data_IF_525206656098
#
_entry.id   IF_525206656098
#
_cell.length_a   1.000
_cell.length_b   1.000
_cell.length_c   1.000
_cell.angle_alpha   90.00
_cell.angle_beta   90.00
_cell.angle_gamma   90.00
#
_symmetry.space_group_name_H-M   'P 1'
#
loop_
_entity.id
_entity.type
_entity.pdbx_description
1 polymer ?
#
# COMPACT_ATOMS: atom_id res chain seq x y z
N UNK A 1 9.53 1.45 74.00
CA UNK A 1 10.87 0.85 74.89
C UNK A 1 11.66 0.68 73.54
N UNK A 2 12.82 1.57 73.33
CA UNK A 2 14.25 1.97 73.38
C UNK A 2 14.75 0.41 72.44
N UNK A 3 15.38 1.02 71.58
CA UNK A 3 16.96 0.35 70.99
C UNK A 3 17.48 -1.00 70.95
N UNK A 4 18.76 -0.93 70.31
CA UNK A 4 18.69 -1.00 68.83
C UNK A 4 20.33 -1.84 68.78
N UNK A 5 20.52 -1.50 66.72
CA UNK A 5 21.99 -1.66 66.43
C UNK A 5 21.97 -3.28 66.60
N UNK A 6 23.21 -3.86 65.98
CA UNK A 6 23.96 -2.92 64.59
C UNK A 6 24.12 -3.94 63.24
N UNK A 7 24.64 -3.38 62.45
CA UNK A 7 24.69 -3.90 61.01
C UNK A 7 26.23 -4.65 61.38
N UNK A 8 26.63 -5.83 60.62
CA UNK A 8 28.19 -7.18 60.38
C UNK A 8 28.25 -6.00 59.48
N UNK A 9 29.65 -5.41 59.17
CA UNK A 9 30.48 -4.86 57.96
C UNK A 9 31.00 -6.33 57.47
N UNK A 10 30.53 -6.74 55.88
CA UNK A 10 31.73 -7.86 55.31
C UNK A 10 32.65 -6.78 54.47
N UNK A 11 33.91 -7.25 54.53
CA UNK A 11 35.26 -5.76 53.45
C UNK A 11 34.96 -6.54 52.53
N UNK A 12 35.13 -5.95 51.48
CA UNK A 12 35.48 -5.91 49.87
C UNK A 12 36.41 -6.57 49.79
N UNK A 13 36.61 -7.38 49.24
CA UNK A 13 37.93 -7.97 48.80
C UNK A 13 38.07 -8.04 47.44
N UNK A 14 38.86 -7.44 46.43
CA UNK A 14 38.86 -7.52 44.54
C UNK A 14 40.08 -8.21 44.52
N UNK A 15 39.18 -9.18 43.85
CA UNK A 15 40.35 -10.50 42.99
C UNK A 15 39.98 -10.50 41.43
N UNK A 16 40.87 -9.12 41.59
CA UNK A 16 41.76 -9.01 39.99
C UNK A 16 43.11 -9.10 40.82
N UNK A 17 43.73 -9.49 39.44
CA UNK A 17 45.26 -9.77 39.50
C UNK A 17 46.30 -10.56 40.27
N UNK A 18 46.13 -12.06 39.99
CA UNK A 18 46.91 -12.56 40.16
C UNK A 18 47.93 -12.87 38.95
N UNK A 19 48.68 -12.30 38.88
CA UNK A 19 50.03 -11.80 37.94
C UNK A 19 50.84 -13.09 37.61
N UNK A 20 50.43 -13.53 36.69
CA UNK A 20 51.17 -14.71 36.34
C UNK A 20 52.59 -13.87 35.79
N UNK A 21 54.23 -14.34 36.76
CA UNK A 21 55.22 -13.92 36.43
C UNK A 21 56.08 -14.85 36.62
N UNK A 22 56.45 -15.68 35.12
CA UNK A 22 58.08 -16.13 34.97
C UNK A 22 57.85 -16.97 34.05
N UNK A 23 58.47 -15.96 32.63
CA UNK A 23 58.72 -16.63 31.41
C UNK A 23 59.35 -14.66 30.66
N UNK A 24 59.69 -14.47 31.04
CA UNK A 24 60.36 -13.34 30.81
C UNK A 24 62.20 -13.46 29.97
N UNK A 25 62.63 -14.03 28.96
CA UNK A 25 63.37 -14.53 28.21
C UNK A 25 63.24 -15.08 26.96
N UNK A 26 63.35 -14.48 25.53
CA UNK A 26 64.07 -14.21 25.07
C UNK A 26 64.01 -12.93 24.22
N UNK A 27 64.45 -11.90 23.75
CA UNK A 27 64.62 -10.84 23.33
C UNK A 27 64.85 -11.24 21.43
N UNK A 28 63.99 -10.09 20.39
CA UNK A 28 64.18 -9.28 19.79
C UNK A 28 64.89 -9.99 18.50
N UNK A 29 64.19 -10.73 17.61
CA UNK A 29 64.67 -10.92 16.15
C UNK A 29 63.07 -10.97 15.44
N UNK A 30 63.21 -10.23 14.35
CA UNK A 30 62.59 -9.67 13.18
C UNK A 30 61.26 -8.94 13.38
N UNK A 31 61.46 -7.67 13.52
CA UNK A 31 60.65 -7.01 13.06
C UNK A 31 60.78 -6.67 11.42
N UNK A 32 60.36 -7.48 10.74
CA UNK A 32 60.03 -7.80 9.21
C UNK A 32 58.91 -8.26 8.41
N UNK A 33 58.01 -8.18 9.24
CA UNK A 33 56.54 -8.63 8.66
C UNK A 33 55.98 -7.43 7.95
N UNK A 34 55.87 -7.09 6.80
CA UNK A 34 55.74 -6.06 5.52
C UNK A 34 54.19 -6.61 5.84
N UNK A 35 53.42 -6.29 6.94
CA UNK A 35 52.16 -6.09 6.58
C UNK A 35 51.90 -5.19 5.16
N UNK A 36 51.70 -6.17 4.61
CA UNK A 36 50.87 -5.54 2.66
C UNK A 36 49.62 -5.18 3.39
N UNK A 37 49.54 -4.64 4.15
CA UNK A 37 48.18 -3.16 4.12
C UNK A 37 48.01 -2.17 3.19
N UNK A 38 47.88 -2.52 1.61
CA UNK A 38 47.69 -1.44 0.59
C UNK A 38 47.74 -2.51 -0.13
N UNK A 39 46.55 -3.28 -0.92
CA UNK A 39 46.00 -3.52 -2.50
C UNK A 39 44.80 -3.15 -2.22
N UNK A 40 43.46 -2.86 -2.29
CA UNK A 40 42.32 -2.44 -3.35
C UNK A 40 43.29 -1.80 -4.76
N UNK A 41 43.43 -2.47 -5.44
CA UNK A 41 43.71 -2.01 -7.04
C UNK A 41 43.23 -2.85 -8.08
N UNK A 42 42.08 -2.35 -7.97
CA UNK A 42 40.97 -2.95 -9.24
C UNK A 42 39.88 -1.26 -8.94
N UNK A 43 39.12 -1.10 -10.00
CA UNK A 43 38.52 0.30 -10.32
C UNK A 43 36.90 -0.29 -9.16
N UNK A 44 36.49 0.63 -8.69
CA UNK A 44 35.14 0.15 -7.92
C UNK A 44 35.11 -1.25 -7.18
N UNK A 45 36.57 -1.78 -6.95
CA UNK A 45 36.45 -3.37 -6.70
C UNK A 45 35.94 -4.17 -7.62
N UNK A 46 35.88 -3.64 -9.18
CA UNK A 46 35.77 -4.98 -10.01
C UNK A 46 36.75 -5.08 -10.72
N UNK A 47 37.32 -6.52 -11.49
CA UNK A 47 38.28 -6.87 -12.41
C UNK A 47 39.37 -7.52 -11.30
N UNK A 48 40.96 -7.31 -12.10
CA UNK A 48 41.88 -7.81 -12.07
C UNK A 48 42.63 -7.02 -11.24
N UNK A 49 43.61 -7.46 -9.87
CA UNK A 49 44.37 -6.96 -9.21
C UNK A 49 45.71 -6.96 -9.76
N UNK A 50 45.99 -6.88 -10.53
CA UNK A 50 46.98 -6.34 -11.60
C UNK A 50 46.90 -7.17 -13.00
N UNK A 51 47.67 -6.59 -14.18
CA UNK A 51 47.69 -7.19 -15.30
C UNK A 51 48.99 -8.20 -15.29
N UNK A 52 50.07 -8.20 -14.47
CA UNK A 52 50.87 -9.30 -14.18
C UNK A 52 50.58 -10.18 -14.01
N UNK A 53 50.55 -11.62 -14.93
CA UNK A 53 50.42 -13.18 -14.16
C UNK A 53 48.89 -13.17 -15.01
N UNK A 54 48.14 -12.12 -15.90
CA UNK A 54 46.87 -12.39 -15.76
C UNK A 54 47.40 -12.79 -17.97
N UNK A 55 47.99 -12.39 -18.24
CA UNK A 55 48.72 -13.00 -19.56
C UNK A 55 47.41 -12.22 -20.52
N UNK A 56 46.88 -11.02 -20.02
CA UNK A 56 45.87 -10.26 -21.20
C UNK A 56 46.58 -9.00 -20.55
N UNK A 57 45.78 -7.93 -21.61
CA UNK A 57 45.90 -6.58 -21.03
C UNK A 57 45.39 -6.22 -20.05
N UNK A 58 44.29 -6.57 -19.09
CA UNK A 58 43.53 -6.20 -17.87
C UNK A 58 42.96 -5.20 -18.51
N UNK A 59 41.96 -4.93 -19.55
CA UNK A 59 40.92 -4.02 -20.01
C UNK A 59 39.70 -4.76 -19.67
N UNK A 60 38.92 -4.02 -18.45
CA UNK A 60 37.70 -4.00 -18.14
C UNK A 60 35.99 -3.31 -18.54
N UNK A 61 35.59 -3.97 -19.54
CA UNK A 61 34.77 -3.20 -20.09
C UNK A 61 33.14 -3.10 -18.92
N UNK A 62 32.36 -2.74 -19.12
CA UNK A 62 31.28 -2.38 -18.22
C UNK A 62 30.04 -3.63 -19.32
N UNK A 63 29.31 -4.37 -18.74
CA UNK A 63 28.47 -5.02 -18.98
C UNK A 63 27.39 -3.77 -19.58
N UNK A 64 26.83 -4.00 -20.86
CA UNK A 64 25.69 -3.34 -21.52
C UNK A 64 24.19 -3.51 -21.26
N UNK A 65 24.26 -5.34 -20.50
CA UNK A 65 23.59 -5.87 -19.90
C UNK A 65 23.39 -5.20 -18.82
N UNK A 66 23.88 -5.24 -17.90
CA UNK A 66 23.99 -4.59 -17.00
C UNK A 66 23.18 -3.52 -16.55
N UNK A 67 23.08 -2.44 -17.71
CA UNK A 67 21.61 -1.37 -17.97
C UNK A 67 20.49 -1.52 -17.34
N UNK A 68 20.52 -2.88 -18.49
CA UNK A 68 18.92 -3.38 -18.03
C UNK A 68 18.29 -3.81 -16.88
N UNK A 69 19.25 -4.13 -16.03
CA UNK A 69 18.78 -4.52 -14.44
C UNK A 69 18.75 -3.04 -13.81
N UNK A 70 19.05 -1.67 -14.10
CA UNK A 70 18.90 -0.45 -13.44
C UNK A 70 17.60 -0.27 -14.04
N UNK A 71 17.31 -0.35 -15.43
CA UNK A 71 16.51 0.24 -16.05
C UNK A 71 14.82 -0.97 -16.07
N UNK A 72 15.21 -1.47 -15.62
CA UNK A 72 13.91 -2.44 -14.82
C UNK A 72 13.44 -2.03 -13.58
N UNK A 73 14.17 -1.93 -12.73
CA UNK A 73 13.76 -1.51 -11.55
C UNK A 73 12.24 -0.08 -11.57
N UNK A 74 12.75 0.77 -12.04
CA UNK A 74 12.42 1.86 -12.88
C UNK A 74 11.26 1.87 -13.75
N UNK A 75 11.34 1.19 -14.89
CA UNK A 75 10.05 0.77 -15.38
C UNK A 75 9.22 -0.47 -15.72
N UNK A 76 9.80 -1.50 -14.55
CA UNK A 76 8.71 -2.25 -14.64
C UNK A 76 7.30 -2.71 -13.90
N UNK A 77 6.91 -0.98 -13.50
CA UNK A 77 5.52 -1.60 -12.58
C UNK A 77 4.11 -1.89 -13.84
N UNK A 78 5.15 -1.61 -15.17
CA UNK A 78 4.10 -1.62 -16.39
C UNK A 78 4.09 -3.07 -17.11
N UNK A 79 5.71 -3.59 -16.86
CA UNK A 79 5.94 -4.86 -17.71
C UNK A 79 5.82 -6.20 -16.90
N UNK A 80 6.77 -5.80 -15.67
CA UNK A 80 6.31 -7.15 -14.95
C UNK A 80 5.22 -7.85 -14.80
N UNK A 81 3.81 -7.11 -14.99
CA UNK A 81 2.42 -7.32 -15.00
C UNK A 81 2.03 -7.73 -16.35
N UNK A 82 2.83 -7.83 -17.43
CA UNK A 82 2.73 -8.64 -18.75
C UNK A 82 3.37 -9.79 -18.45
N UNK A 83 4.58 -10.35 -18.09
CA UNK A 83 4.90 -11.09 -18.22
C UNK A 83 4.51 -12.34 -17.49
N UNK A 84 3.92 -12.33 -16.22
CA UNK A 84 3.21 -13.12 -15.11
C UNK A 84 1.84 -13.13 -15.60
N UNK A 85 1.03 -14.63 -15.95
CA UNK A 85 0.22 -14.78 -16.99
C UNK A 85 -0.44 -15.14 -15.66
N UNK A 86 -0.66 -15.02 -14.14
CA UNK A 86 -1.19 -14.77 -12.90
C UNK A 86 -1.83 -13.63 -12.76
N UNK A 87 -0.29 -12.40 -12.82
CA UNK A 87 -1.13 -11.22 -13.03
C UNK A 87 -2.12 -10.14 -13.60
N UNK A 88 -1.69 -10.92 -14.96
CA UNK A 88 -2.61 -10.10 -16.16
C UNK A 88 -3.84 -10.62 -15.80
N UNK A 89 -4.22 -11.82 -15.00
CA UNK A 89 -5.68 -12.97 -14.98
C UNK A 89 -6.03 -11.70 -14.14
N UNK A 90 -5.59 -11.67 -12.92
CA UNK A 90 -6.15 -10.70 -11.65
C UNK A 90 -6.15 -9.51 -12.10
N UNK A 91 -5.37 -8.82 -12.52
CA UNK A 91 -6.14 -6.84 -13.28
C UNK A 91 -7.07 -7.18 -13.93
N UNK A 92 -7.38 -8.28 -15.07
CA UNK A 92 -8.35 -8.23 -15.75
C UNK A 92 -9.59 -8.30 -14.84
N UNK A 93 -9.72 -9.67 -14.10
CA UNK A 93 -10.57 -10.00 -12.70
C UNK A 93 -11.53 -8.88 -12.20
N UNK A 94 -9.87 -7.79 -11.98
CA UNK A 94 -10.29 -6.67 -11.21
C UNK A 94 -11.34 -5.34 -11.75
N UNK A 95 -10.92 -5.38 -12.98
CA UNK A 95 -11.24 -4.60 -14.12
C UNK A 95 -12.74 -4.68 -14.45
N UNK A 96 -13.04 -6.15 -14.47
CA UNK A 96 -14.12 -6.80 -14.98
C UNK A 96 -15.21 -6.37 -13.74
N UNK A 97 -15.00 -6.55 -12.45
CA UNK A 97 -15.52 -6.65 -11.18
C UNK A 97 -16.11 -4.41 -11.36
N UNK A 98 -14.72 -4.13 -11.48
CA UNK A 98 -15.11 -2.59 -11.11
C UNK A 98 -16.35 -2.06 -12.16
N UNK A 99 -15.82 -2.39 -13.48
CA UNK A 99 -17.00 -2.00 -14.57
C UNK A 99 -18.29 -2.63 -13.66
N UNK A 100 -18.65 -4.26 -13.59
CA UNK A 100 -20.02 -4.48 -13.16
C UNK A 100 -20.51 -3.55 -12.25
N UNK A 101 -19.62 -2.81 -11.69
CA UNK A 101 -20.25 -2.12 -10.15
C UNK A 101 -20.79 -0.18 -10.69
N UNK A 102 -19.79 -0.25 -11.36
CA UNK A 102 -20.31 1.00 -12.35
C UNK A 102 -21.72 0.55 -13.16
N UNK A 103 -21.89 -0.12 -14.19
CA UNK A 103 -22.87 -0.70 -14.83
C UNK A 103 -24.28 -0.97 -13.78
N UNK A 104 -23.87 -1.54 -12.94
CA UNK A 104 -25.25 -1.61 -11.36
C UNK A 104 -26.02 -0.29 -11.16
N UNK A 105 -24.76 0.27 -10.66
CA UNK A 105 -24.98 1.38 -9.79
C UNK A 105 -25.48 2.64 -11.26
N UNK A 106 -25.61 2.91 -12.67
CA UNK A 106 -26.45 3.27 -13.17
C UNK A 106 -27.26 2.89 -13.80
N UNK A 107 -27.34 1.54 -13.64
CA UNK A 107 -29.37 1.14 -13.64
C UNK A 107 -29.71 1.59 -12.53
N UNK A 108 -29.17 1.52 -10.96
CA UNK A 108 -29.96 1.71 -10.09
C UNK A 108 -30.45 3.33 -9.82
N UNK A 109 -29.78 4.12 -10.63
CA UNK A 109 -29.60 5.17 -10.62
C UNK A 109 -30.96 5.72 -11.33
N UNK A 110 -30.91 4.88 -12.92
CA UNK A 110 -32.26 5.33 -13.93
C UNK A 110 -33.36 4.80 -13.72
N UNK A 111 -33.59 3.63 -12.72
CA UNK A 111 -34.54 2.62 -11.92
C UNK A 111 -35.17 4.25 -10.98
N UNK A 112 -34.39 4.43 -10.34
CA UNK A 112 -35.28 5.36 -9.31
C UNK A 112 -35.69 6.93 -10.02
N UNK A 113 -34.84 7.25 -11.45
CA UNK A 113 -35.47 8.52 -12.23
C UNK A 113 -36.49 8.36 -13.06
N UNK A 114 -36.75 6.61 -13.72
CA UNK A 114 -38.09 6.20 -13.91
C UNK A 114 -38.98 5.91 -13.12
N UNK A 115 -39.03 5.64 -11.54
CA UNK A 115 -39.59 5.76 -10.34
C UNK A 115 -40.66 6.97 -10.55
N UNK A 116 -39.46 7.80 -10.52
CA UNK A 116 -40.50 9.43 -10.18
C UNK A 116 -41.06 9.95 -11.66
N UNK A 117 -40.76 9.65 -12.70
CA UNK A 117 -41.37 10.29 -14.02
C UNK A 117 -42.39 9.01 -13.97
N UNK A 118 -42.33 8.23 -13.91
CA UNK A 118 -43.92 7.17 -13.83
C UNK A 118 -44.88 7.45 -12.78
N UNK A 119 -44.53 8.19 -11.50
CA UNK A 119 -45.59 8.97 -10.14
C UNK A 119 -46.24 9.99 -10.94
N UNK A 120 -45.20 10.92 -11.79
CA UNK A 120 -45.94 12.12 -12.44
C UNK A 120 -46.45 11.92 -13.68
N UNK A 121 -46.44 10.44 -14.25
CA UNK A 121 -46.84 10.47 -15.54
C UNK A 121 -48.70 9.79 -15.08
N UNK A 122 -48.33 9.36 -13.59
CA UNK A 122 -49.81 8.51 -13.30
C UNK A 122 -50.60 9.58 -12.72
N UNK A 123 -49.66 11.00 -12.36
CA UNK A 123 -50.81 12.24 -11.55
C UNK A 123 -51.26 12.69 -12.70
N UNK A 124 -50.38 12.57 -14.07
CA UNK A 124 -51.05 13.56 -14.96
C UNK A 124 -52.25 12.71 -15.81
N UNK A 125 -52.32 11.60 -15.84
CA UNK A 125 -52.95 10.37 -16.55
C UNK A 125 -54.48 10.70 -15.64
N UNK A 126 -54.60 10.74 -14.37
CA UNK A 126 -55.58 11.36 -13.18
C UNK A 126 -56.23 12.51 -13.43
N UNK A 127 -54.71 13.32 -13.47
CA UNK A 127 -55.79 14.72 -13.92
C UNK A 127 -56.38 15.15 -14.96
N UNK A 128 -55.74 14.41 -15.97
CA UNK A 128 -56.84 14.48 -17.53
C UNK A 128 -57.95 13.58 -17.47
N UNK A 129 -58.00 12.58 -16.86
CA UNK A 129 -59.67 11.87 -17.12
C UNK A 129 -60.63 13.11 -16.25
N UNK A 130 -59.98 13.63 -14.80
CA UNK A 130 -60.87 14.82 -14.01
C UNK A 130 -61.34 15.61 -15.12
N UNK A 131 -60.91 16.24 -16.20
CA UNK A 131 -61.19 16.99 -17.03
C UNK A 131 -61.87 18.48 -16.02
N UNK A 132 -60.45 18.95 -14.98
CA UNK A 132 -61.58 19.66 -14.19
C UNK A 132 -60.42 21.09 -14.35
N UNK A 133 -59.33 20.61 -15.22
CA UNK A 133 -58.28 21.95 -14.81
C UNK A 133 -57.87 21.92 -16.34
N UNK A 134 -57.11 22.95 -16.46
CA UNK A 134 -56.07 23.57 -17.41
C UNK A 134 -55.20 22.92 -18.03
N UNK A 135 -54.72 22.46 -18.94
CA UNK A 135 -53.20 21.98 -19.58
C UNK A 135 -52.27 22.50 -18.15
N UNK A 136 -51.55 23.75 -18.41
CA UNK A 136 -50.92 25.18 -17.73
C UNK A 136 -51.18 24.55 -15.83
N UNK A 137 -52.11 24.20 -15.53
CA UNK A 137 -52.41 23.97 -14.35
C UNK A 137 -52.16 22.41 -13.93
N UNK A 138 -52.06 21.41 -15.01
CA UNK A 138 -51.99 19.80 -14.75
C UNK A 138 -50.02 20.06 -14.54
N UNK A 139 -50.05 20.81 -15.65
CA UNK A 139 -48.43 21.11 -15.62
C UNK A 139 -47.22 21.57 -14.71
N UNK A 140 -48.20 22.22 -13.79
CA UNK A 140 -47.85 22.93 -12.54
C UNK A 140 -47.56 21.92 -11.48
N UNK A 141 -49.13 21.10 -11.29
CA UNK A 141 -48.90 19.98 -10.48
C UNK A 141 -48.21 19.34 -10.46
N UNK A 142 -47.84 18.53 -12.19
CA UNK A 142 -46.97 17.54 -12.19
C UNK A 142 -45.39 18.23 -11.72
N UNK A 143 -45.28 19.81 -11.91
CA UNK A 143 -43.63 20.33 -11.75
C UNK A 143 -43.31 20.14 -10.43
N UNK A 144 -44.46 20.29 -9.60
CA UNK A 144 -44.76 20.55 -7.86
C UNK A 144 -44.45 18.93 -7.74
N UNK A 145 -44.77 18.44 -7.95
CA UNK A 145 -44.61 16.55 -7.94
C UNK A 145 -43.39 16.11 -7.87
N UNK A 146 -42.42 16.25 -9.31
CA UNK A 146 -41.81 15.82 -9.74
C UNK A 146 -40.40 16.88 -8.58
N UNK A 147 -40.60 17.48 -8.35
CA UNK A 147 -39.98 18.87 -7.55
C UNK A 147 -39.58 17.87 -5.99
N UNK A 148 -40.71 17.66 -5.53
CA UNK A 148 -40.92 16.72 -4.28
C UNK A 148 -40.44 15.46 -4.24
N UNK A 149 -40.43 14.95 -5.39
CA UNK A 149 -39.98 13.21 -5.13
C UNK A 149 -38.50 13.29 -5.44
N UNK A 150 -37.59 14.12 -6.23
CA UNK A 150 -36.37 14.37 -6.15
C UNK A 150 -36.04 14.95 -5.24
N UNK A 151 -36.44 15.17 -4.29
CA UNK A 151 -36.17 16.09 -2.87
C UNK A 151 -36.02 15.11 -1.96
N UNK A 152 -37.44 14.26 -1.78
CA UNK A 152 -37.05 12.84 -1.12
C UNK A 152 -36.56 11.96 -1.55
N UNK A 153 -35.86 11.68 -2.72
CA UNK A 153 -35.24 10.60 -3.52
C UNK A 153 -33.79 10.93 -2.82
N UNK A 154 -33.19 12.77 -2.87
CA UNK A 154 -32.04 12.86 -2.33
C UNK A 154 -32.04 12.90 -0.81
N UNK A 155 -32.71 13.38 0.08
CA UNK A 155 -32.76 12.95 1.39
C UNK A 155 -32.73 11.73 2.13
N UNK A 156 -33.45 10.71 1.10
CA UNK A 156 -32.58 9.51 1.27
C UNK A 156 -31.74 8.97 1.01
N UNK A 157 -31.23 9.42 -0.01
CA UNK A 157 -29.72 8.72 -0.34
C UNK A 157 -28.53 9.59 0.75
N UNK A 158 -29.00 10.98 1.20
CA UNK A 158 -28.03 11.48 2.03
C UNK A 158 -28.07 10.65 3.93
N UNK A 159 -29.59 10.53 3.90
CA UNK A 159 -29.51 9.46 5.07
C UNK A 159 -28.98 7.96 5.01
N UNK A 160 -28.97 7.41 3.82
CA UNK A 160 -28.56 6.11 3.44
C UNK A 160 -27.25 6.45 3.50
N UNK A 161 -26.74 7.54 3.03
CA UNK A 161 -25.12 7.88 3.25
C UNK A 161 -24.43 7.64 4.66
N UNK A 162 -25.18 8.68 5.52
CA UNK A 162 -25.03 9.04 6.97
C UNK A 162 -25.15 7.48 8.29
N UNK A 163 -26.58 7.22 8.00
CA UNK A 163 -26.79 5.89 8.98
C UNK A 163 -26.20 4.76 7.88
N UNK A 164 -25.16 4.34 7.96
CA UNK A 164 -24.66 3.31 7.69
C UNK A 164 -24.74 1.79 8.70
N UNK A 165 -25.45 0.94 8.44
CA UNK A 165 -25.92 -0.04 10.02
C UNK A 165 -24.37 -0.74 10.44
N UNK A 166 -24.28 -1.09 11.28
CA UNK A 166 -23.07 -1.65 11.79
C UNK A 166 -22.95 -3.15 10.71
N UNK A 167 -24.22 -4.10 10.52
CA UNK A 167 -23.84 -5.25 9.88
C UNK A 167 -23.48 -4.77 8.61
N UNK A 168 -23.16 -4.02 8.13
CA UNK A 168 -22.65 -3.43 6.57
C UNK A 168 -21.69 -2.79 6.92
N UNK A 169 -21.08 -2.60 7.61
CA UNK A 169 -19.96 -2.38 8.24
C UNK A 169 -19.17 -3.00 8.56
N UNK A 170 -19.37 -4.32 9.34
CA UNK A 170 -18.98 -5.18 9.61
C UNK A 170 -18.44 -6.56 8.02
N UNK A 171 -19.55 -6.40 7.21
CA UNK A 171 -19.74 -7.30 6.20
C UNK A 171 -18.43 -6.24 5.32
N UNK A 172 -18.27 -5.34 5.20
CA UNK A 172 -17.42 -4.39 3.97
C UNK A 172 -15.96 -4.64 4.56
N UNK A 173 -16.07 -4.61 6.10
CA UNK A 173 -14.30 -5.15 6.68
C UNK A 173 -14.03 -6.35 6.35
N UNK A 174 -14.93 -7.51 6.28
CA UNK A 174 -14.98 -8.71 5.96
C UNK A 174 -14.69 -9.14 4.54
N UNK A 175 -15.28 -8.53 3.99
CA UNK A 175 -14.67 -8.18 2.15
C UNK A 175 -13.18 -7.60 2.34
N UNK A 176 -12.84 -7.09 2.97
CA UNK A 176 -11.61 -6.27 2.79
C UNK A 176 -10.43 -7.27 3.35
N UNK A 177 -10.97 -7.85 4.37
CA UNK A 177 -10.07 -8.89 5.03
C UNK A 177 -9.57 -9.71 4.65
N UNK A 178 -10.76 -10.37 3.34
CA UNK A 178 -11.02 -11.36 2.32
C UNK A 178 -10.14 -11.34 0.91
N UNK A 179 -9.76 -10.13 0.56
CA UNK A 179 -8.98 -9.17 -0.31
C UNK A 179 -7.42 -9.46 0.21
#
# INVERSE_FOLDING_TARGET
MFHPRVTRQFSKINVRTIKTRWMRMVADVCQDRIDCRASIMSYNGIGLKSAKGSSTSGHIQKSLANNTARISKSKDKGNQTKTNPRLVHLEKIQKVDALADKKVLSIVSHMTKREIELRVSELRDKLEDEDKLTDEQIDEKCNTLRKTLVDESQEQQRISSIYKSRTTREQKEEIKNKE
#
